data_IF_193312319479
#
_entry.id   IF_193312319479
#
_cell.length_a   1.000
_cell.length_b   1.000
_cell.length_c   1.000
_cell.angle_alpha   90.00
_cell.angle_beta   90.00
_cell.angle_gamma   90.00
#
_symmetry.space_group_name_H-M   'P 1'
#
loop_
_entity.id
_entity.type
_entity.pdbx_description
1 polymer ?
#
# COMPACT_ATOMS: atom_id res chain seq x y z
N UNK A 1 0.48 -51.52 -11.65
CA UNK A 1 -0.16 -50.16 -10.87
C UNK A 1 -1.79 -50.40 -10.31
N UNK A 2 -2.47 -50.76 -10.88
CA UNK A 2 -3.89 -50.42 -10.69
C UNK A 2 -4.33 -51.58 -9.66
N UNK A 3 -3.85 -52.73 -9.68
CA UNK A 3 -3.71 -53.32 -8.74
C UNK A 3 -3.61 -53.05 -7.10
N UNK A 4 -2.14 -52.07 -7.19
CA UNK A 4 -1.77 -51.83 -5.87
C UNK A 4 -2.79 -50.96 -5.53
N UNK A 5 -3.19 -49.59 -6.32
CA UNK A 5 -4.18 -48.81 -5.65
C UNK A 5 -5.55 -49.10 -5.74
N UNK A 6 -6.58 -50.03 -6.16
CA UNK A 6 -7.30 -50.86 -5.20
C UNK A 6 -6.92 -51.61 -4.13
N UNK A 7 -5.99 -51.98 -3.78
CA UNK A 7 -5.89 -52.70 -2.33
C UNK A 7 -5.60 -51.66 -1.32
N UNK A 8 -4.97 -50.53 -2.09
CA UNK A 8 -4.25 -49.18 -0.94
C UNK A 8 -5.89 -48.78 -0.58
N UNK A 9 -7.09 -48.62 -1.46
CA UNK A 9 -8.28 -47.83 -1.30
C UNK A 9 -9.08 -48.99 -0.53
N UNK A 10 -9.21 -49.87 -0.63
CA UNK A 10 -9.85 -50.70 0.16
C UNK A 10 -9.09 -50.98 1.35
N UNK A 11 -7.87 -51.13 1.74
CA UNK A 11 -7.63 -50.88 2.76
C UNK A 11 -7.94 -49.42 3.51
N UNK A 12 -7.54 -48.29 3.03
CA UNK A 12 -8.09 -47.32 3.83
C UNK A 12 -9.35 -47.38 4.10
N UNK A 13 -10.18 -47.42 2.99
CA UNK A 13 -12.01 -48.20 3.53
C UNK A 13 -12.16 -49.12 4.72
N UNK A 14 -11.29 -49.90 5.23
CA UNK A 14 -11.54 -50.81 5.92
C UNK A 14 -11.45 -50.02 7.49
N UNK A 15 -10.33 -49.17 7.76
CA UNK A 15 -9.89 -48.63 8.69
C UNK A 15 -10.49 -47.11 8.63
N UNK A 16 -11.72 -47.04 8.62
CA UNK A 16 -12.45 -45.91 8.60
C UNK A 16 -11.88 -44.91 9.54
N UNK A 17 -12.09 -44.92 11.09
CA UNK A 17 -11.89 -44.02 11.99
C UNK A 17 -9.74 -43.49 12.22
N UNK A 18 -9.06 -44.34 11.43
CA UNK A 18 -7.67 -44.26 11.39
C UNK A 18 -7.27 -43.22 10.05
N UNK A 19 -7.87 -43.79 9.15
CA UNK A 19 -8.06 -42.95 7.72
C UNK A 19 -8.48 -41.95 7.85
N UNK A 20 -9.66 -41.41 8.26
CA UNK A 20 -10.58 -40.16 8.43
C UNK A 20 -9.73 -39.20 9.32
N UNK A 21 -9.27 -39.49 10.88
CA UNK A 21 -8.37 -38.53 11.61
C UNK A 21 -6.67 -38.11 10.42
N UNK A 22 -6.43 -38.83 9.56
CA UNK A 22 -5.52 -38.59 9.28
C UNK A 22 -5.56 -37.63 7.37
N UNK A 23 -6.82 -38.04 7.31
CA UNK A 23 -7.20 -37.38 5.96
C UNK A 23 -7.73 -35.74 6.33
N UNK A 24 -8.83 -35.55 7.89
CA UNK A 24 -8.75 -34.15 8.29
C UNK A 24 -7.57 -33.23 8.78
N UNK A 25 -6.41 -33.71 9.34
CA UNK A 25 -5.67 -33.21 9.74
C UNK A 25 -4.62 -32.70 8.64
N UNK A 26 -4.47 -33.29 7.69
CA UNK A 26 -4.03 -32.90 6.05
C UNK A 26 -4.88 -31.83 5.57
N UNK A 27 -5.92 -32.42 5.46
CA UNK A 27 -6.88 -31.26 4.99
C UNK A 27 -7.09 -29.77 5.87
N UNK A 28 -7.14 -29.97 7.10
CA UNK A 28 -7.33 -28.61 7.92
C UNK A 28 -5.64 -28.18 7.60
N UNK A 29 -4.51 -28.63 7.12
CA UNK A 29 -3.11 -28.03 7.48
C UNK A 29 -2.95 -27.22 6.04
N UNK A 30 -3.99 -28.42 5.25
CA UNK A 30 -4.03 -27.12 3.61
C UNK A 30 -4.60 -26.18 3.69
N UNK A 31 -5.68 -26.20 4.13
CA UNK A 31 -6.63 -25.24 4.21
C UNK A 31 -6.12 -23.95 5.09
N UNK A 32 -5.50 -24.21 6.24
CA UNK A 32 -4.52 -23.26 6.88
C UNK A 32 -3.77 -22.38 5.72
N UNK A 33 -3.10 -23.09 5.58
CA UNK A 33 -1.89 -22.70 4.84
C UNK A 33 -2.44 -21.99 3.15
N UNK A 34 -3.26 -22.68 2.38
CA UNK A 34 -3.85 -21.79 1.31
C UNK A 34 -4.63 -20.92 1.69
N UNK A 35 -5.31 -20.64 3.24
CA UNK A 35 -6.17 -19.49 3.87
C UNK A 35 -5.07 -18.34 3.97
N UNK A 36 -3.89 -18.47 5.01
CA UNK A 36 -2.90 -17.61 4.26
C UNK A 36 -2.07 -16.95 3.56
N UNK A 37 -1.88 -17.96 2.59
CA UNK A 37 -1.49 -17.36 1.33
C UNK A 37 -2.48 -16.27 0.36
N UNK A 38 -4.12 -16.63 0.57
CA UNK A 38 -4.80 -15.93 -0.03
C UNK A 38 -4.79 -14.75 0.66
N UNK A 39 -5.15 -14.14 1.71
CA UNK A 39 -4.86 -13.42 2.62
C UNK A 39 -3.52 -12.44 2.63
N UNK A 40 -2.35 -13.23 2.32
CA UNK A 40 -1.26 -12.07 1.98
C UNK A 40 -0.98 -11.46 0.96
N UNK A 41 -2.04 -12.33 -0.26
CA UNK A 41 -2.00 -12.16 -1.70
C UNK A 41 -3.02 -11.02 -1.75
N UNK A 42 -4.11 -11.07 -0.98
CA UNK A 42 -4.79 -10.02 -0.79
C UNK A 42 -4.22 -8.49 -0.26
N UNK A 43 -3.49 -8.63 0.76
CA UNK A 43 -2.48 -7.47 1.45
C UNK A 43 -1.17 -7.28 0.51
N UNK A 44 -0.51 -7.71 -0.07
CA UNK A 44 0.45 -7.47 -1.43
C UNK A 44 -0.34 -6.37 -2.72
N UNK A 45 -1.87 -6.87 -2.86
CA UNK A 45 -2.61 -6.71 -4.00
C UNK A 45 -2.81 -5.12 -3.52
N UNK A 46 -3.38 -4.70 -2.30
CA UNK A 46 -4.34 -3.65 -1.46
C UNK A 46 -3.09 -2.38 -1.18
N UNK A 47 -1.54 -3.17 -0.47
CA UNK A 47 -0.68 -2.62 -0.34
C UNK A 47 -0.05 -1.90 -1.71
N UNK A 48 0.20 -2.78 -2.76
CA UNK A 48 0.45 -2.11 -3.92
C UNK A 48 -0.58 -1.28 -4.89
N UNK A 49 -1.91 -1.36 -4.61
CA UNK A 49 -2.72 -0.09 -5.27
C UNK A 49 -2.80 0.89 -4.71
N UNK A 50 -2.61 0.68 -2.85
CA UNK A 50 -2.74 1.75 -1.79
C UNK A 50 -1.52 2.32 -2.44
N UNK A 51 -0.16 2.60 -2.17
CA UNK A 51 1.20 2.90 -2.66
C UNK A 51 1.04 3.50 -3.55
N UNK A 52 1.03 2.87 -4.91
CA UNK A 52 1.15 3.25 -5.90
C UNK A 52 -0.42 4.79 -6.62
N UNK A 53 -1.45 4.52 -6.32
CA UNK A 53 -2.77 5.32 -6.29
C UNK A 53 -3.51 6.02 -5.37
N UNK A 54 -3.22 5.80 -4.46
CA UNK A 54 -3.69 6.79 -3.49
C UNK A 54 -2.74 7.59 -2.84
N UNK A 55 -1.68 7.49 -2.26
CA UNK A 55 -0.72 7.95 -1.57
C UNK A 55 0.70 8.63 -2.68
N UNK A 56 1.19 8.15 -3.04
CA UNK A 56 2.66 8.50 -3.92
C UNK A 56 2.81 8.79 -5.17
N UNK A 57 1.62 8.72 -5.79
CA UNK A 57 1.89 8.59 -7.20
C UNK A 57 3.14 7.61 -8.18
N UNK A 58 3.34 7.30 -9.21
CA UNK A 58 4.42 6.34 -9.34
C UNK A 58 6.15 6.78 -9.13
N UNK A 59 5.98 7.98 -8.65
CA UNK A 59 7.80 8.70 -8.31
C UNK A 59 7.28 10.26 -7.59
N UNK A 60 8.35 10.33 -6.53
CA UNK A 60 8.42 11.62 -6.03
C UNK A 60 9.93 12.52 -5.82
N UNK A 61 10.04 13.63 -6.48
CA UNK A 61 10.82 14.05 -6.26
C UNK A 61 11.23 15.17 -5.15
N UNK A 62 12.13 14.92 -4.46
CA UNK A 62 12.28 15.75 -3.19
C UNK A 62 13.82 16.41 -3.47
N UNK A 63 13.87 17.29 -2.73
CA UNK A 63 14.95 18.54 -2.25
C UNK A 63 15.87 17.09 -1.81
N UNK A 64 16.96 17.13 -1.51
CA UNK A 64 18.41 16.52 -1.18
C UNK A 64 18.18 17.25 0.48
N UNK A 65 18.03 16.30 1.37
CA UNK A 65 18.21 16.31 2.84
C UNK A 65 16.78 16.52 3.37
N UNK A 66 15.65 16.43 2.47
CA UNK A 66 13.85 16.98 2.70
C UNK A 66 13.71 15.93 3.85
N UNK A 67 14.00 14.45 3.59
CA UNK A 67 13.13 13.50 4.96
C UNK A 67 14.30 13.69 6.31
N UNK A 68 15.65 14.70 6.62
CA UNK A 68 16.11 15.22 8.03
C UNK A 68 14.89 16.55 8.50
N UNK A 69 14.86 17.22 7.38
CA UNK A 69 14.46 18.37 7.87
C UNK A 69 12.85 18.89 7.42
N UNK A 70 12.19 18.09 7.05
CA UNK A 70 10.29 17.94 6.88
C UNK A 70 9.96 18.44 8.30
N UNK A 71 10.48 18.02 9.21
CA UNK A 71 10.42 18.13 11.23
C UNK A 71 10.70 19.14 11.50
N UNK A 72 11.79 20.06 11.22
CA UNK A 72 12.41 21.33 11.57
C UNK A 72 12.64 22.37 10.88
N UNK A 73 12.39 22.35 9.52
CA UNK A 73 12.71 23.77 8.66
C UNK A 73 12.18 23.60 7.60
N UNK A 74 10.90 24.11 7.72
CA UNK A 74 9.74 24.39 6.69
C UNK A 74 9.90 25.06 5.24
N UNK A 75 11.54 25.86 5.24
CA UNK A 75 12.07 26.51 4.19
C UNK A 75 12.91 26.10 3.61
N UNK A 76 13.70 24.60 4.28
CA UNK A 76 14.69 24.01 3.45
C UNK A 76 14.42 23.25 2.57
N UNK A 77 12.86 22.86 2.72
CA UNK A 77 12.24 21.49 1.80
C UNK A 77 11.75 22.26 0.70
N UNK A 78 11.71 23.29 0.39
CA UNK A 78 11.25 24.17 -0.83
C UNK A 78 11.80 23.66 -2.02
N UNK A 79 11.80 23.21 -3.19
CA UNK A 79 12.34 23.59 -4.32
C UNK A 79 12.08 24.45 -5.28
N UNK A 80 13.03 25.71 -5.27
CA UNK A 80 13.01 26.73 -5.61
C UNK A 80 12.77 27.37 -7.28
N UNK A 81 12.68 26.32 -7.82
CA UNK A 81 12.37 26.48 -9.69
C UNK A 81 11.47 25.18 -9.99
N UNK A 82 10.54 25.24 -9.55
CA UNK A 82 9.21 24.36 -9.71
C UNK A 82 9.50 24.03 -11.35
N UNK A 83 9.52 25.02 -12.41
CA UNK A 83 8.78 25.17 -13.60
C UNK A 83 10.35 24.69 -14.54
N UNK A 84 11.47 25.07 -14.10
CA UNK A 84 12.48 24.31 -14.64
C UNK A 84 12.54 22.84 -14.37
N UNK A 85 12.45 22.45 -13.22
CA UNK A 85 12.37 21.04 -12.94
C UNK A 85 11.00 20.13 -13.65
N UNK A 86 9.96 20.83 -14.13
CA UNK A 86 8.68 20.27 -14.72
C UNK A 86 9.32 19.91 -15.95
N UNK A 87 10.18 21.34 -16.72
CA UNK A 87 10.65 20.82 -17.81
C UNK A 87 11.76 19.89 -18.27
N UNK A 88 12.69 20.07 -16.98
CA UNK A 88 13.64 18.61 -17.32
C UNK A 88 13.18 17.40 -17.01
N UNK A 89 12.01 17.23 -16.43
CA UNK A 89 11.36 16.16 -16.31
C UNK A 89 10.47 15.29 -17.61
N UNK A 90 10.45 16.20 -18.02
CA UNK A 90 9.16 15.71 -19.43
C UNK A 90 10.32 14.69 -20.27
N UNK A 91 9.21 13.38 -20.27
CA UNK A 91 10.21 12.35 -20.99
C UNK A 91 8.39 11.94 -21.96
N UNK A 92 8.43 11.27 -22.93
CA UNK A 92 7.30 10.55 -23.57
C UNK A 92 6.17 10.04 -22.82
N UNK A 93 6.65 9.62 -21.64
CA UNK A 93 6.02 8.33 -21.17
C UNK A 93 5.33 8.95 -19.72
N UNK A 94 5.54 10.41 -19.57
CA UNK A 94 5.11 11.33 -18.68
C UNK A 94 3.62 11.51 -18.74
N UNK A 95 2.79 10.88 -18.07
CA UNK A 95 1.33 11.54 -17.80
C UNK A 95 1.09 12.81 -17.28
N UNK A 96 1.70 12.67 -15.68
CA UNK A 96 1.35 14.01 -15.18
C UNK A 96 2.09 14.45 -14.31
N UNK A 97 2.26 15.95 -13.97
CA UNK A 97 2.96 16.34 -12.57
C UNK A 97 2.05 16.68 -11.53
N UNK A 98 2.13 16.76 -10.31
CA UNK A 98 1.03 17.60 -9.40
C UNK A 98 2.42 18.19 -7.93
N UNK A 99 2.88 19.21 -7.76
CA UNK A 99 3.41 19.84 -6.99
C UNK A 99 2.40 19.62 -5.63
N UNK A 100 3.46 19.29 -4.63
CA UNK A 100 3.01 19.04 -2.75
C UNK A 100 3.99 19.48 -2.22
N UNK A 101 2.78 20.31 -0.97
CA UNK A 101 3.46 20.89 0.26
C UNK A 101 3.39 20.23 1.63
N UNK A 102 4.14 19.58 2.05
CA UNK A 102 3.93 19.13 3.75
C UNK A 102 4.95 19.78 4.60
N UNK A 103 3.53 19.91 5.45
CA UNK A 103 4.63 21.35 6.39
C UNK A 103 3.70 20.97 8.04
N UNK A 104 4.43 20.70 9.01
CA UNK A 104 3.81 20.16 10.27
C UNK A 104 3.48 21.63 10.90
N UNK A 105 2.91 21.75 11.55
CA UNK A 105 1.90 22.96 11.82
C UNK A 105 1.39 22.46 13.58
N UNK A 106 1.08 23.54 14.14
CA UNK A 106 -0.13 23.25 15.47
C UNK A 106 -1.33 23.79 15.20
N UNK A 107 -2.31 23.30 15.46
CA UNK A 107 -3.85 23.71 15.38
C UNK A 107 -4.56 23.73 16.56
N UNK A 108 -4.97 25.12 16.56
CA UNK A 108 -5.43 25.45 18.06
C UNK A 108 -6.64 25.89 17.72
N UNK A 109 -7.18 25.05 18.31
CA UNK A 109 -9.05 24.77 18.38
C UNK A 109 -9.60 25.93 19.35
N UNK A 110 -10.07 27.39 18.78
CA UNK A 110 -9.86 28.26 19.77
C UNK A 110 -11.25 28.08 21.17
N UNK A 111 -12.20 27.51 20.83
CA UNK A 111 -13.37 27.10 21.89
C UNK A 111 -12.70 25.81 23.07
N UNK A 112 -11.77 24.86 22.52
CA UNK A 112 -11.48 24.32 23.49
C UNK A 112 -10.69 24.26 23.99
N UNK A 113 -9.51 25.14 23.56
CA UNK A 113 -8.22 25.72 24.01
C UNK A 113 -6.97 24.64 23.58
N UNK A 114 -7.34 23.49 23.38
CA UNK A 114 -6.48 22.49 22.71
C UNK A 114 -5.99 22.82 21.52
N UNK A 115 -4.58 22.74 21.20
CA UNK A 115 -3.52 22.75 20.55
C UNK A 115 -3.04 20.91 20.27
N UNK A 116 -3.20 21.12 18.86
CA UNK A 116 -2.94 19.32 18.48
C UNK A 116 -1.55 19.82 17.23
N UNK A 117 -1.27 18.71 17.15
CA UNK A 117 -0.36 18.81 16.24
C UNK A 117 -0.96 18.12 15.21
N UNK A 118 -0.44 18.77 13.73
CA UNK A 118 -1.37 18.35 12.20
C UNK A 118 0.19 18.52 11.60
N UNK A 119 -0.50 17.61 10.69
CA UNK A 119 0.13 17.54 9.21
C UNK A 119 -0.86 18.47 8.29
N UNK A 120 -0.35 19.69 7.71
CA UNK A 120 -0.84 20.36 6.69
C UNK A 120 -0.06 20.22 5.30
N UNK A 121 -1.53 19.20 4.33
CA UNK A 121 -0.61 19.60 2.85
C UNK A 121 -1.35 19.76 2.23
N UNK A 122 -0.40 20.90 1.60
CA UNK A 122 -1.16 21.55 0.25
C UNK A 122 -0.62 20.55 -0.93
N UNK A 123 -1.81 20.44 -1.61
CA UNK A 123 -2.08 20.30 -2.96
C UNK A 123 -2.98 20.60 -4.06
N UNK A 124 -2.30 20.73 -5.49
CA UNK A 124 -3.28 21.23 -6.53
C UNK A 124 -4.11 20.36 -7.21
N UNK A 125 -5.55 20.83 -6.64
CA UNK A 125 -6.78 19.77 -6.56
C UNK A 125 -6.76 19.34 -8.13
N UNK A 126 -6.53 19.94 -9.16
CA UNK A 126 -6.84 19.58 -10.49
C UNK A 126 -5.88 18.98 -11.18
N UNK A 127 -4.72 19.16 -10.35
CA UNK A 127 -3.36 18.35 -11.14
C UNK A 127 -2.75 17.09 -10.53
N UNK A 128 -3.14 16.86 -9.41
CA UNK A 128 -3.30 15.71 -8.53
C UNK A 128 -4.21 14.89 -8.53
N UNK A 129 -5.25 14.99 -9.16
CA UNK A 129 -6.33 13.97 -9.75
C UNK A 129 -5.97 13.19 -10.83
N UNK A 130 -5.06 14.05 -11.84
CA UNK A 130 -4.38 13.07 -13.05
C UNK A 130 -3.05 12.37 -12.64
N UNK A 131 -2.48 12.58 -11.42
CA UNK A 131 -1.55 11.70 -10.65
C UNK A 131 -2.00 10.52 -9.80
N UNK A 132 -2.84 11.13 -8.90
CA UNK A 132 -3.35 10.17 -7.94
C UNK A 132 -4.85 10.35 -8.24
N UNK A 133 -5.69 9.16 -9.28
CA UNK A 133 -6.86 9.30 -9.88
C UNK A 133 -7.80 8.79 -8.68
N UNK A 134 -7.24 7.77 -7.60
CA UNK A 134 -7.85 6.92 -6.52
C UNK A 134 -7.76 8.43 -5.16
N UNK A 135 -7.36 9.16 -5.61
CA UNK A 135 -7.35 10.51 -4.40
C UNK A 135 -8.70 10.81 -3.63
N UNK A 136 -10.07 10.62 -4.29
CA UNK A 136 -11.42 10.99 -3.93
C UNK A 136 -12.06 10.36 -3.45
N UNK A 137 -11.20 8.60 -2.95
CA UNK A 137 -11.67 7.64 -2.49
C UNK A 137 -11.00 7.66 -1.46
N UNK A 138 -10.37 8.18 -0.84
CA UNK A 138 -10.34 8.05 0.26
C UNK A 138 -9.92 9.53 1.19
N UNK A 139 -10.99 10.61 0.79
CA UNK A 139 -11.61 11.64 1.65
C UNK A 139 -13.05 11.22 1.83
#
# INVERSE_FOLDING_TARGET
MKDFLKVAIRNVGRNRRRSFITIVTIFLGVLVVSGIRGLLNGFQGEIRSSLTRKIHGDLQVHKKGYQDAVDNDPYKILIPDLASLEKQIQVPELIATAPRLRVFGLLNHQKSQLTTPVMIVGIDSKRELEVCPRLEQAV
#
